data_IF_975897856028
#
_entry.id   IF_975897856028
#
_cell.length_a   1.000
_cell.length_b   1.000
_cell.length_c   1.000
_cell.angle_alpha   90.00
_cell.angle_beta   90.00
_cell.angle_gamma   90.00
#
_symmetry.space_group_name_H-M   'P 1'
#
loop_
_entity.id
_entity.type
_entity.pdbx_description
1 polymer ?
#
# COMPACT_ATOMS: atom_id res chain seq x y z
N UNK A 1 -11.77 -12.94 16.71
CA UNK A 1 -11.30 -11.70 16.13
C UNK A 1 -10.18 -12.30 15.17
N UNK A 2 -10.48 -12.11 13.82
CA UNK A 2 -9.11 -12.18 12.82
C UNK A 2 -7.95 -10.89 12.91
N UNK A 3 -6.50 -11.60 13.21
CA UNK A 3 -5.85 -10.38 13.45
C UNK A 3 -5.57 -9.83 11.83
N UNK A 4 -4.77 -8.35 11.95
CA UNK A 4 -4.73 -8.21 10.64
C UNK A 4 -3.61 -8.89 9.85
N UNK A 5 -3.65 -9.24 8.79
CA UNK A 5 -2.20 -10.17 7.96
C UNK A 5 -1.64 -8.67 7.17
N UNK A 6 -0.47 -8.16 7.26
CA UNK A 6 0.10 -6.87 6.63
C UNK A 6 0.23 -7.82 5.19
N UNK A 7 0.32 -9.38 4.51
CA UNK A 7 0.43 -9.68 3.44
C UNK A 7 -0.90 -9.59 2.91
N UNK A 8 -1.88 -9.89 3.06
CA UNK A 8 -3.45 -9.59 3.05
C UNK A 8 -3.61 -8.53 2.11
N UNK A 9 -3.19 -7.37 3.03
CA UNK A 9 -3.07 -6.28 3.10
C UNK A 9 -2.23 -5.64 2.06
N UNK A 10 -1.26 -5.91 2.05
CA UNK A 10 -0.34 -5.16 0.32
C UNK A 10 -0.64 -6.46 -0.65
N UNK A 11 -1.10 -7.92 -0.34
CA UNK A 11 -1.94 -8.05 -1.39
C UNK A 11 -2.87 -7.22 -2.28
N UNK A 12 -3.92 -6.99 -1.32
CA UNK A 12 -5.09 -5.94 -1.90
C UNK A 12 -4.46 -4.66 -2.61
N UNK A 13 -3.51 -4.29 -1.84
CA UNK A 13 -2.89 -2.86 -2.82
C UNK A 13 -2.40 -3.12 -3.95
N UNK A 14 -1.76 -4.25 -4.12
CA UNK A 14 -1.01 -4.67 -5.42
C UNK A 14 -2.46 -4.08 -6.03
N UNK A 15 -3.35 -5.24 -6.00
CA UNK A 15 -4.71 -4.94 -6.31
C UNK A 15 -5.06 -4.11 -7.23
N UNK A 16 -5.14 -2.99 -5.91
CA UNK A 16 -5.89 -2.15 -6.14
C UNK A 16 -4.73 -0.80 -7.35
N UNK A 17 -3.55 -1.10 -7.01
CA UNK A 17 -2.71 -0.73 -8.06
C UNK A 17 -2.83 -0.82 -9.41
N UNK A 18 -2.74 -2.21 -9.53
CA UNK A 18 -3.16 -2.50 -11.13
C UNK A 18 -4.67 -1.99 -11.55
N UNK A 19 -5.46 -1.66 -10.80
CA UNK A 19 -6.27 -1.35 -11.67
C UNK A 19 -6.23 0.02 -11.76
N UNK A 20 -5.83 0.93 -10.50
CA UNK A 20 -5.53 2.49 -10.82
C UNK A 20 -4.18 2.84 -11.46
N UNK A 21 -3.33 1.55 -11.61
CA UNK A 21 -1.82 2.87 -12.28
C UNK A 21 -2.03 3.46 -13.63
N UNK A 22 -1.30 4.56 -13.62
CA UNK A 22 -1.57 4.85 -14.69
C UNK A 22 0.27 5.29 -15.12
N UNK A 23 0.78 4.74 -16.22
CA UNK A 23 1.99 4.79 -16.82
C UNK A 23 2.89 4.03 -15.77
N UNK A 24 2.09 2.80 -14.78
CA UNK A 24 2.60 1.88 -14.00
C UNK A 24 2.87 1.97 -12.73
N UNK A 25 2.33 3.74 -12.28
CA UNK A 25 2.55 4.11 -11.19
C UNK A 25 1.08 4.75 -10.81
N UNK A 26 0.96 4.00 -9.40
CA UNK A 26 -0.36 4.03 -8.01
C UNK A 26 0.26 4.75 -7.07
N UNK A 27 -1.10 5.40 -6.83
CA UNK A 27 -0.89 5.91 -5.53
C UNK A 27 -2.02 5.41 -4.73
N UNK A 28 -2.03 5.10 -3.84
CA UNK A 28 -2.96 4.49 -2.46
C UNK A 28 -3.20 4.97 -0.98
N UNK A 29 -3.63 5.50 -1.32
CA UNK A 29 -4.18 6.89 -0.16
C UNK A 29 -4.14 5.36 1.70
N UNK A 30 -3.86 6.25 2.51
CA UNK A 30 -3.83 5.00 3.75
C UNK A 30 -5.66 4.97 4.23
N UNK A 31 -6.14 6.37 4.20
CA UNK A 31 -7.85 6.34 4.28
C UNK A 31 -8.28 5.37 3.44
N UNK A 32 -7.92 4.87 2.02
CA UNK A 32 -8.87 3.28 2.12
C UNK A 32 -8.71 2.03 2.36
N UNK A 33 -6.98 2.05 2.84
CA UNK A 33 -7.11 1.02 3.75
C UNK A 33 -7.44 0.68 4.92
N UNK A 34 -7.52 2.64 5.92
CA UNK A 34 -8.53 2.16 7.06
C UNK A 34 -9.97 1.51 6.44
N UNK A 35 -10.71 2.39 5.25
CA UNK A 35 -12.27 1.93 5.22
C UNK A 35 -11.88 0.81 4.72
N UNK A 36 -10.90 -0.48 4.32
CA UNK A 36 -11.30 -1.41 3.74
C UNK A 36 -11.14 -2.51 4.71
N UNK A 37 -9.89 -1.80 5.63
CA UNK A 37 -9.72 -2.96 6.47
C UNK A 37 -9.57 -2.55 8.34
N UNK A 38 -10.52 -0.69 8.17
CA UNK A 38 -10.54 -0.99 9.53
C UNK A 38 -9.04 -0.22 10.46
N UNK A 39 -8.18 -0.40 9.61
CA UNK A 39 -6.38 0.12 10.36
C UNK A 39 -6.98 1.87 10.71
N UNK A 40 -6.19 1.57 12.01
CA UNK A 40 -5.69 3.07 12.46
C UNK A 40 -5.01 3.96 11.26
N UNK A 41 -5.38 5.72 11.35
CA UNK A 41 -4.64 6.06 10.61
C UNK A 41 -2.76 5.82 11.25
N UNK A 42 -1.68 6.39 10.16
CA UNK A 42 -0.21 6.46 10.70
C UNK A 42 -0.03 4.62 10.42
N UNK A 43 -1.13 3.58 10.13
CA UNK A 43 -0.61 2.19 9.88
C UNK A 43 0.38 1.87 8.99
N UNK A 44 0.62 2.80 7.84
CA UNK A 44 1.76 2.57 6.73
C UNK A 44 2.64 3.12 7.44
N UNK A 45 2.91 4.02 8.03
CA UNK A 45 4.34 4.78 8.95
C UNK A 45 4.32 3.63 9.90
N UNK A 46 3.75 2.86 10.90
CA UNK A 46 4.18 2.04 12.35
C UNK A 46 4.18 0.55 11.24
N UNK A 47 4.07 0.18 10.35
CA UNK A 47 4.67 -0.79 9.54
C UNK A 47 5.04 -1.08 8.04
N UNK A 48 6.16 0.46 8.17
CA UNK A 48 7.10 1.12 7.15
C UNK A 48 7.76 -0.60 6.43
N UNK A 49 8.67 -0.52 7.49
CA UNK A 49 9.53 -1.91 6.63
C UNK A 49 8.86 -3.13 6.58
N UNK A 50 7.84 -3.74 7.10
CA UNK A 50 7.14 -4.74 7.01
C UNK A 50 6.29 -4.42 5.89
N UNK A 51 6.14 -3.43 5.58
CA UNK A 51 5.27 -3.08 4.15
C UNK A 51 6.41 -3.08 3.22
N UNK A 52 7.18 -2.80 3.26
CA UNK A 52 8.19 -2.98 2.01
C UNK A 52 8.97 -4.12 1.76
N UNK A 53 8.99 -5.04 2.88
CA UNK A 53 9.34 -6.93 2.69
C UNK A 53 8.53 -7.50 2.13
N UNK A 54 7.36 -7.05 2.25
CA UNK A 54 6.50 -8.07 1.88
C UNK A 54 6.18 -7.42 0.00
N UNK A 55 6.29 -6.28 -0.32
CA UNK A 55 6.42 -5.48 -1.38
C UNK A 55 7.59 -6.59 -2.40
N UNK A 56 8.65 -6.58 -1.51
CA UNK A 56 9.73 -6.82 -2.07
C UNK A 56 9.43 -8.67 -2.71
N UNK A 57 8.45 -8.95 -1.98
CA UNK A 57 8.69 -9.98 -2.92
C UNK A 57 7.38 -10.87 -3.92
N UNK A 58 6.78 -9.86 -3.71
CA UNK A 58 6.28 -9.62 -5.00
C UNK A 58 6.75 -8.84 -6.52
N UNK A 59 7.20 -9.68 -7.51
CA UNK A 59 7.69 -9.72 -8.40
C UNK A 59 7.73 -8.52 -9.36
N UNK A 60 6.19 -8.53 -9.23
CA UNK A 60 5.24 -7.42 -10.29
C UNK A 60 5.34 -5.89 -9.56
N UNK A 61 6.00 -5.78 -8.39
CA UNK A 61 6.10 -4.85 -7.70
C UNK A 61 7.58 -4.07 -8.11
N UNK A 62 7.65 -2.99 -8.72
CA UNK A 62 8.78 -2.45 -8.81
C UNK A 62 9.61 -1.85 -7.78
N UNK A 63 8.92 -0.96 -7.27
CA UNK A 63 9.02 -0.28 -6.53
C UNK A 63 8.36 0.39 -5.80
N UNK A 64 8.81 0.98 -4.39
CA UNK A 64 7.27 1.22 -3.03
C UNK A 64 8.08 2.02 -2.35
N UNK A 65 7.03 3.30 -2.42
CA UNK A 65 7.29 4.22 -1.25
C UNK A 65 6.26 4.99 -0.65
N UNK A 66 6.45 5.08 0.61
CA UNK A 66 5.68 5.52 1.77
C UNK A 66 5.82 6.87 1.96
N UNK A 67 5.12 7.64 1.77
CA UNK A 67 5.32 9.23 2.54
C UNK A 67 3.93 10.19 2.91
N UNK A 68 4.32 11.19 3.73
CA UNK A 68 3.03 11.89 3.82
C UNK A 68 2.55 12.25 2.97
N UNK A 69 1.33 12.42 2.40
CA UNK A 69 0.38 12.70 1.46
C UNK A 69 -0.06 14.33 1.84
N UNK A 70 -0.98 14.97 1.21
CA UNK A 70 -1.55 16.48 1.09
C UNK A 70 -2.38 16.60 2.56
N UNK A 71 -3.18 15.37 3.18
CA UNK A 71 -4.20 15.10 4.15
C UNK A 71 -3.03 14.74 5.25
N UNK A 72 -3.19 15.26 6.12
CA UNK A 72 -2.73 15.82 7.75
C UNK A 72 -2.81 14.05 8.18
N UNK A 73 -4.19 13.73 8.01
CA UNK A 73 -4.27 12.80 9.15
C UNK A 73 -4.24 10.86 8.38
N UNK A 74 -3.73 11.38 6.91
CA UNK A 74 -3.35 9.99 6.54
C UNK A 74 -1.80 9.68 5.07
N UNK A 75 -1.20 8.91 5.49
CA UNK A 75 -0.13 8.83 4.64
C UNK A 75 -0.31 8.27 3.21
N UNK A 76 0.27 8.15 2.41
CA UNK A 76 -0.08 7.40 1.15
C UNK A 76 1.50 6.37 0.76
N UNK A 77 1.00 5.25 0.11
CA UNK A 77 1.86 4.41 -0.55
C UNK A 77 1.77 4.56 -2.47
N UNK A 78 3.10 4.73 -2.77
CA UNK A 78 3.66 4.86 -4.33
C UNK A 78 3.77 3.47 -4.70
N UNK A 79 3.17 2.68 -5.50
CA UNK A 79 3.54 1.60 -5.99
C UNK A 79 3.90 1.53 -7.78
N UNK A 80 4.85 0.98 -7.94
CA UNK A 80 5.28 1.19 -9.14
C UNK A 80 5.64 -0.47 -9.86
N UNK A 81 4.50 -0.09 -10.74
CA UNK A 81 4.04 -1.98 -11.08
C UNK A 81 4.53 -2.42 -12.54
N UNK A 82 4.98 -3.42 -12.41
CA UNK A 82 4.83 -4.00 -13.68
C UNK A 82 4.28 -4.48 -14.71
N UNK A 83 3.78 -3.60 -15.56
CA UNK A 83 2.60 -4.01 -16.18
C UNK A 83 2.45 -5.34 -16.95
N UNK A 84 3.19 -5.81 -17.49
CA UNK A 84 3.45 -6.69 -18.68
C UNK A 84 3.76 -8.44 -17.83
#
# INVERSE_FOLDING_TARGET
MASLNIKEIVEWMIEEAKNKASDSIAVIDEGEIVKEFGVKPGWLQSHGPEIYHECDRHSEVLDSLIYTGNDRDYWSIQLTINKE
#
